data_IF_309956015016
#
_entry.id   IF_309956015016
#
_cell.length_a   1.000
_cell.length_b   1.000
_cell.length_c   1.000
_cell.angle_alpha   90.00
_cell.angle_beta   90.00
_cell.angle_gamma   90.00
#
_symmetry.space_group_name_H-M   'P 1'
#
loop_
_entity.id
_entity.type
_entity.pdbx_description
1 polymer ?
#
# COMPACT_ATOMS: atom_id res chain seq x y z
N UNK A 1 22.68 -49.07 50.98
CA UNK A 1 21.93 -48.03 50.63
C UNK A 1 21.23 -48.18 49.41
N UNK A 2 19.65 -48.24 50.29
CA UNK A 2 18.55 -48.20 49.17
C UNK A 2 17.98 -46.82 48.14
N UNK A 3 17.08 -47.31 47.32
CA UNK A 3 16.48 -46.37 46.24
C UNK A 3 16.82 -46.08 45.00
N UNK A 4 15.93 -46.73 44.17
CA UNK A 4 14.94 -46.49 43.06
C UNK A 4 14.57 -45.62 42.60
N UNK A 5 14.42 -46.52 41.17
CA UNK A 5 14.21 -45.85 40.12
C UNK A 5 12.58 -44.92 40.26
N UNK A 6 12.64 -43.87 39.87
CA UNK A 6 11.10 -43.02 39.38
C UNK A 6 10.98 -42.10 38.22
N UNK A 7 10.49 -42.53 36.59
CA UNK A 7 10.24 -41.46 35.55
C UNK A 7 9.20 -40.06 36.09
N UNK A 8 9.98 -39.05 35.77
CA UNK A 8 8.57 -37.98 36.29
C UNK A 8 8.84 -37.30 35.13
N UNK A 9 7.62 -37.03 33.90
CA UNK A 9 7.99 -36.35 32.58
C UNK A 9 7.75 -34.48 33.45
N UNK A 10 8.62 -33.46 32.86
CA UNK A 10 7.47 -32.35 32.66
C UNK A 10 8.00 -31.71 31.45
N UNK A 11 7.31 -31.11 30.53
CA UNK A 11 7.09 -30.26 29.36
C UNK A 11 7.46 -28.93 30.71
N UNK A 12 8.52 -28.77 29.79
CA UNK A 12 8.73 -27.26 30.07
C UNK A 12 8.94 -26.76 28.59
N UNK A 13 7.69 -25.72 28.09
CA UNK A 13 7.93 -25.56 26.71
C UNK A 13 9.56 -24.58 26.49
N UNK A 14 9.83 -24.88 25.65
CA UNK A 14 10.84 -24.31 24.62
C UNK A 14 10.43 -23.08 24.29
N UNK A 15 10.86 -22.18 24.73
CA UNK A 15 10.19 -20.61 24.37
C UNK A 15 10.70 -20.38 22.68
N UNK A 16 9.71 -20.34 21.76
CA UNK A 16 9.32 -20.43 20.30
C UNK A 16 10.59 -19.42 19.69
N UNK A 17 11.31 -19.33 18.87
CA UNK A 17 12.49 -18.55 18.50
C UNK A 17 11.83 -17.34 17.72
N UNK A 18 12.23 -16.30 17.96
CA UNK A 18 12.06 -14.91 17.13
C UNK A 18 11.22 -15.02 16.40
N UNK A 19 10.09 -14.20 17.15
CA UNK A 19 9.32 -12.92 15.81
C UNK A 19 8.54 -13.45 14.85
N UNK A 20 7.70 -14.42 14.47
CA UNK A 20 7.04 -15.35 13.38
C UNK A 20 6.30 -13.62 12.85
N UNK A 21 7.19 -13.73 11.49
CA UNK A 21 7.01 -12.76 10.51
C UNK A 21 5.85 -11.94 10.27
N UNK A 22 5.96 -10.78 11.01
CA UNK A 22 5.55 -9.71 10.34
C UNK A 22 6.17 -9.40 8.85
N UNK A 23 5.35 -10.69 7.85
CA UNK A 23 5.92 -10.18 6.74
C UNK A 23 4.59 -10.67 5.74
N UNK A 24 3.27 -10.36 6.21
CA UNK A 24 2.32 -10.00 5.76
C UNK A 24 2.19 -8.24 5.19
N UNK A 25 3.62 -7.89 4.69
CA UNK A 25 3.01 -6.86 4.09
C UNK A 25 1.81 -6.78 3.88
N UNK A 26 1.04 -5.09 4.86
CA UNK A 26 0.08 -4.34 4.03
C UNK A 26 -0.59 -4.60 2.80
N UNK A 27 -1.07 -5.68 2.05
CA UNK A 27 -1.26 -5.50 1.20
C UNK A 27 -2.75 -4.83 0.93
N UNK A 28 -2.19 -3.57 0.62
CA UNK A 28 -2.97 -2.59 0.49
C UNK A 28 -3.51 -1.63 1.00
N UNK A 29 -3.34 -1.84 2.69
CA UNK A 29 -4.26 -1.06 4.03
C UNK A 29 -4.98 -1.44 3.66
N UNK A 30 -5.96 -2.39 3.18
CA UNK A 30 -7.76 -2.27 2.21
C UNK A 30 -7.86 -1.11 1.47
N UNK A 31 -8.20 -1.21 0.24
CA UNK A 31 -9.12 -0.07 -0.08
C UNK A 31 -10.01 0.48 1.07
N UNK A 32 -10.58 1.14 1.63
CA UNK A 32 -11.22 1.88 2.82
C UNK A 32 -11.53 2.82 2.80
N UNK A 33 -11.53 3.46 1.91
CA UNK A 33 -12.06 5.09 2.04
C UNK A 33 -13.41 4.88 0.88
N UNK A 34 -14.41 5.63 1.05
CA UNK A 34 -15.41 5.75 -0.17
C UNK A 34 -15.44 6.80 -1.02
N UNK A 35 -14.73 7.66 -0.91
CA UNK A 35 -14.46 8.91 -1.74
C UNK A 35 -13.00 8.83 -2.23
N UNK A 36 -12.40 9.55 -3.70
CA UNK A 36 -10.80 9.75 -4.04
C UNK A 36 -11.04 10.86 -2.95
N UNK A 37 -9.29 11.45 -3.12
CA UNK A 37 -8.92 12.95 -2.69
C UNK A 37 -9.29 13.61 -3.79
N UNK A 38 -9.25 13.70 -4.72
CA UNK A 38 -10.00 14.43 -6.08
C UNK A 38 -10.45 13.72 -6.63
N UNK A 39 -11.95 14.43 -7.71
CA UNK A 39 -12.77 13.80 -8.35
C UNK A 39 -12.58 13.24 -9.27
N UNK A 40 -11.14 13.97 -10.30
CA UNK A 40 -10.62 13.73 -11.28
C UNK A 40 -9.15 13.14 -11.06
N UNK A 41 -8.83 13.23 -12.39
CA UNK A 41 -7.26 12.45 -12.38
C UNK A 41 -6.45 14.59 -12.44
N UNK A 42 -5.88 14.64 -11.96
CA UNK A 42 -4.65 16.07 -11.29
C UNK A 42 -3.76 16.54 -12.96
N UNK A 43 -3.47 15.83 -13.38
CA UNK A 43 -3.25 15.56 -14.66
C UNK A 43 -2.95 14.31 -15.25
N UNK A 44 -2.67 14.49 -16.68
CA UNK A 44 -2.15 13.12 -17.81
C UNK A 44 -1.46 12.41 -17.15
N UNK A 45 -1.48 10.76 -17.75
CA UNK A 45 -0.45 10.18 -17.13
C UNK A 45 1.14 10.36 -17.37
N UNK A 46 2.02 9.89 -16.43
CA UNK A 46 3.28 9.64 -16.77
C UNK A 46 3.59 8.49 -17.08
N UNK A 47 4.30 8.65 -18.28
CA UNK A 47 4.36 7.69 -18.96
C UNK A 47 5.76 6.81 -18.71
N UNK A 48 6.41 7.25 -18.00
CA UNK A 48 7.43 6.42 -17.31
C UNK A 48 7.08 5.00 -16.19
N UNK A 49 5.75 5.53 -15.81
CA UNK A 49 4.58 4.49 -14.57
C UNK A 49 4.35 3.38 -15.69
N UNK A 50 4.18 3.46 -17.20
CA UNK A 50 3.94 2.54 -17.59
C UNK A 50 4.62 1.21 -17.91
N UNK A 51 4.45 -0.44 -17.93
CA UNK A 51 5.15 -1.44 -17.62
C UNK A 51 5.03 -2.22 -16.66
N UNK A 52 6.08 -3.57 -16.67
CA UNK A 52 5.45 -4.46 -15.52
C UNK A 52 6.67 -4.07 -14.10
N UNK A 53 6.43 -4.20 -13.29
CA UNK A 53 7.13 -3.85 -11.97
C UNK A 53 7.15 -4.98 -11.20
N UNK A 54 8.04 -5.43 -10.55
CA UNK A 54 7.97 -6.22 -9.31
C UNK A 54 8.98 -5.91 -7.81
N UNK A 55 8.34 -6.36 -6.84
CA UNK A 55 9.17 -6.27 -5.10
C UNK A 55 10.26 -6.84 -5.82
N UNK A 56 11.59 -6.38 -4.75
CA UNK A 56 12.55 -7.28 -4.37
C UNK A 56 12.29 -8.49 -3.94
N UNK A 57 11.70 -8.90 -2.90
CA UNK A 57 11.10 -10.19 -2.69
C UNK A 57 10.12 -11.05 -3.81
N UNK A 58 9.76 -10.56 -4.89
CA UNK A 58 9.56 -11.29 -5.82
C UNK A 58 7.97 -12.25 -5.69
N UNK A 59 7.57 -11.36 -4.44
CA UNK A 59 6.53 -11.54 -4.03
C UNK A 59 4.79 -10.80 -4.77
N UNK A 60 5.29 -9.56 -5.03
CA UNK A 60 4.27 -8.81 -6.00
C UNK A 60 4.53 -8.38 -7.36
N UNK A 61 3.56 -8.17 -7.69
CA UNK A 61 3.54 -7.94 -9.33
C UNK A 61 3.29 -7.56 -9.56
N UNK A 62 3.24 -6.03 -10.27
CA UNK A 62 2.23 -5.02 -10.50
C UNK A 62 2.79 -4.88 -12.29
N UNK A 63 1.54 -4.66 -12.73
CA UNK A 63 1.43 -4.24 -14.17
C UNK A 63 0.76 -3.00 -14.52
N UNK A 64 1.48 -1.54 -14.80
CA UNK A 64 1.07 -0.70 -14.69
C UNK A 64 0.52 -0.38 -16.31
N UNK A 65 -0.60 0.15 -17.37
CA UNK A 65 -1.47 0.16 -18.53
C UNK A 65 -1.79 1.44 -18.22
N UNK A 66 -2.05 2.26 -19.15
CA UNK A 66 -2.69 3.50 -19.77
C UNK A 66 -4.45 2.75 -20.12
N UNK A 67 -5.25 3.28 -19.02
CA UNK A 67 -6.72 2.80 -19.12
C UNK A 67 -7.06 4.35 -20.02
N UNK A 68 -6.68 5.10 -20.00
CA UNK A 68 -7.11 6.29 -20.61
C UNK A 68 -5.80 7.80 -20.47
N UNK A 69 -5.84 8.49 -20.99
CA UNK A 69 -4.88 9.78 -20.92
C UNK A 69 -4.92 10.21 -19.08
N UNK A 70 -5.51 10.20 -18.20
CA UNK A 70 -5.62 10.32 -17.09
C UNK A 70 -5.05 8.98 -15.95
N UNK A 71 -5.93 8.09 -16.31
CA UNK A 71 -5.94 7.00 -15.40
C UNK A 71 -5.09 6.02 -15.99
N UNK A 72 -4.96 5.00 -14.98
CA UNK A 72 -4.13 3.88 -15.27
C UNK A 72 -5.14 2.80 -14.53
N UNK A 73 -4.87 1.81 -15.53
CA UNK A 73 -5.20 0.34 -15.22
C UNK A 73 -4.00 -0.08 -14.55
N UNK A 74 -4.46 -0.35 -12.98
CA UNK A 74 -3.26 -1.27 -12.55
C UNK A 74 -3.72 -2.95 -12.08
N UNK A 75 -2.91 -3.74 -12.46
CA UNK A 75 -3.16 -5.51 -11.76
C UNK A 75 -1.93 -5.73 -10.75
N UNK A 76 -2.21 -5.76 -9.56
CA UNK A 76 -1.39 -6.13 -8.84
C UNK A 76 -1.39 -8.06 -8.51
N UNK A 77 -0.80 -8.79 -8.48
CA UNK A 77 -0.67 -9.95 -8.67
C UNK A 77 -2.15 -10.71 -9.51
N UNK A 78 -2.77 -9.93 -10.39
CA UNK A 78 -3.52 -10.18 -11.15
C UNK A 78 -5.13 -9.55 -10.42
N UNK A 79 -4.94 -8.77 -9.77
CA UNK A 79 -6.11 -8.14 -9.39
C UNK A 79 -6.05 -7.02 -9.76
N UNK A 80 -7.71 -6.28 -10.14
CA UNK A 80 -7.86 -4.97 -11.22
C UNK A 80 -7.84 -4.12 -10.27
N UNK A 81 -7.67 -2.81 -10.55
CA UNK A 81 -7.43 -1.04 -9.52
C UNK A 81 -7.64 -0.42 -11.03
N UNK A 82 -8.09 0.50 -10.68
CA UNK A 82 -8.15 2.01 -11.04
C UNK A 82 -7.32 3.21 -10.42
N UNK A 83 -6.34 3.92 -10.79
CA UNK A 83 -5.48 4.70 -10.48
C UNK A 83 -5.17 6.26 -10.70
N UNK A 84 -5.31 6.81 -10.65
CA UNK A 84 -4.74 8.63 -10.92
C UNK A 84 -4.20 9.29 -10.35
N UNK A 85 -3.43 10.46 -10.93
CA UNK A 85 -2.55 11.28 -10.16
C UNK A 85 -3.96 11.89 -9.37
N UNK A 86 -3.75 12.17 -7.96
CA UNK A 86 -4.48 13.18 -7.43
C UNK A 86 -3.59 14.52 -6.31
N UNK A 87 -3.37 14.71 -7.34
CA UNK A 87 -1.49 15.95 -6.49
C UNK A 87 -2.57 16.42 -5.76
N UNK A 88 -1.85 17.11 -4.19
CA UNK A 88 -2.54 17.62 -3.46
C UNK A 88 -1.64 18.86 -2.71
N UNK A 89 -1.66 19.86 -2.55
CA UNK A 89 -0.25 20.03 -1.22
C UNK A 89 1.23 20.07 -1.76
N UNK A 90 1.26 19.94 -3.11
CA UNK A 90 2.67 19.54 -3.31
C UNK A 90 3.34 18.38 -3.11
N UNK A 91 2.17 17.00 -2.79
CA UNK A 91 2.69 16.09 -2.91
C UNK A 91 1.71 15.21 -4.00
N UNK A 92 2.80 13.96 -4.61
CA UNK A 92 2.65 13.51 -5.69
C UNK A 92 1.59 12.43 -5.46
N UNK A 93 -0.17 12.80 -4.53
CA UNK A 93 -0.57 11.88 -4.32
C UNK A 93 -1.62 10.83 -5.55
N UNK A 94 -2.39 9.85 -5.04
CA UNK A 94 -2.70 9.19 -6.23
C UNK A 94 -4.00 8.16 -5.45
N UNK A 95 -4.82 8.17 -6.27
CA UNK A 95 -6.54 7.76 -5.55
C UNK A 95 -6.17 6.25 -6.38
N UNK A 96 -6.51 5.42 -5.58
CA UNK A 96 -6.50 3.94 -6.44
C UNK A 96 -7.57 3.24 -5.48
N UNK A 97 -8.47 2.40 -6.60
CA UNK A 97 -9.89 2.44 -6.92
C UNK A 97 -9.70 0.84 -6.63
N UNK A 98 -10.10 -0.20 -6.09
CA UNK A 98 -10.66 -2.05 -5.98
C UNK A 98 -11.37 -2.03 -7.26
N UNK A 99 -11.80 -2.69 -7.89
CA UNK A 99 -12.15 -2.76 -9.11
C UNK A 99 -13.20 -4.22 -9.01
N UNK A 100 -12.49 -5.07 -8.26
CA UNK A 100 -13.22 -6.43 -7.91
C UNK A 100 -14.28 -6.35 -7.35
N UNK A 101 -14.06 -5.70 -5.83
CA UNK A 101 -14.84 -5.34 -4.88
C UNK A 101 -16.34 -4.97 -5.31
N UNK A 102 -17.13 -5.09 -5.27
CA UNK A 102 -18.69 -4.42 -5.42
C UNK A 102 -18.99 -2.95 -4.36
N UNK A 103 -17.93 -2.69 -3.30
CA UNK A 103 -18.18 -0.73 -2.54
C UNK A 103 -16.89 -0.42 -3.64
N UNK A 104 -16.20 -1.07 -4.26
CA UNK A 104 -15.53 -0.03 -5.09
C UNK A 104 -14.67 1.02 -4.08
N UNK A 105 -14.10 0.73 -3.06
CA UNK A 105 -13.76 1.54 -1.93
C UNK A 105 -12.11 1.96 -2.87
N UNK A 106 -11.59 3.24 -1.83
CA UNK A 106 -10.34 3.55 -2.30
C UNK A 106 -8.99 3.59 -1.35
N UNK A 107 -8.21 3.72 -1.94
CA UNK A 107 -6.84 3.97 -1.10
C UNK A 107 -5.96 4.70 -1.54
N UNK A 108 -5.12 5.49 -0.87
CA UNK A 108 -4.57 6.31 -1.05
C UNK A 108 -2.82 6.32 -0.76
N UNK A 109 -2.09 6.43 -1.46
CA UNK A 109 -0.80 6.22 -1.85
C UNK A 109 -0.07 7.51 -2.23
N UNK A 110 0.82 8.13 -1.43
CA UNK A 110 2.05 9.13 -1.98
C UNK A 110 3.22 7.93 -3.08
N UNK A 111 3.88 7.99 -4.22
CA UNK A 111 4.50 7.69 -4.94
C UNK A 111 6.10 8.27 -5.41
N UNK A 112 7.04 7.75 -5.17
CA UNK A 112 8.41 8.44 -5.85
C UNK A 112 8.76 7.43 -6.65
N UNK A 113 9.72 8.02 -8.07
CA UNK A 113 10.23 7.05 -8.93
C UNK A 113 11.60 7.63 -8.86
N UNK A 114 12.50 6.82 -8.75
CA UNK A 114 13.89 6.92 -9.01
C UNK A 114 14.17 7.59 -9.88
N UNK A 115 15.06 8.67 -10.41
CA UNK A 115 15.50 9.38 -11.72
C UNK A 115 15.89 8.41 -13.18
N UNK A 116 16.05 7.25 -12.88
CA UNK A 116 16.00 6.53 -13.99
C UNK A 116 14.97 5.63 -14.40
N UNK A 117 14.04 6.02 -13.72
CA UNK A 117 13.01 5.26 -14.19
C UNK A 117 12.90 3.57 -13.91
N UNK A 118 13.51 3.33 -12.97
CA UNK A 118 14.02 1.70 -12.51
C UNK A 118 12.98 1.20 -11.56
N UNK A 119 13.09 2.26 -10.08
CA UNK A 119 12.49 1.86 -8.60
C UNK A 119 11.15 2.89 -8.82
N UNK A 120 10.04 2.28 -8.24
CA UNK A 120 9.10 3.06 -7.87
C UNK A 120 8.89 2.55 -6.28
N UNK A 121 9.10 3.44 -5.56
CA UNK A 121 8.65 3.40 -3.71
C UNK A 121 7.21 3.74 -4.03
N UNK A 122 5.89 3.45 -3.28
CA UNK A 122 4.67 3.42 -3.25
C UNK A 122 4.65 3.70 -1.48
N UNK A 123 4.04 4.71 -1.11
CA UNK A 123 3.79 5.09 0.01
C UNK A 123 1.89 5.30 0.52
N UNK A 124 1.71 4.05 1.21
CA UNK A 124 0.18 3.83 1.90
C UNK A 124 0.03 5.18 2.82
N UNK A 125 -1.30 5.52 2.08
CA UNK A 125 -1.72 6.50 3.74
C UNK A 125 -2.30 5.62 4.75
N UNK A 126 -1.56 5.91 6.09
CA UNK A 126 -1.81 5.29 7.23
C UNK A 126 -3.30 5.83 7.24
N UNK A 127 -4.71 4.43 7.54
CA UNK A 127 -6.00 4.85 7.99
C UNK A 127 -6.11 5.21 9.46
N UNK A 128 -5.62 5.10 10.04
CA UNK A 128 -5.25 5.66 11.65
C UNK A 128 -5.00 7.20 11.58
N UNK A 129 -4.07 7.63 10.90
CA UNK A 129 -4.32 9.17 11.17
C UNK A 129 -5.15 9.80 10.01
N UNK A 130 -5.71 9.17 9.22
CA UNK A 130 -7.15 9.45 8.50
C UNK A 130 -8.43 8.32 8.35
N UNK A 131 -9.07 8.70 9.00
CA UNK A 131 -10.43 8.71 9.80
C UNK A 131 -11.62 7.71 8.83
N UNK A 132 -11.77 6.40 8.14
CA UNK A 132 -12.32 5.73 7.45
C UNK A 132 -13.88 5.90 7.26
N UNK A 133 -13.96 7.14 8.19
CA UNK A 133 -15.54 7.42 8.14
C UNK A 133 -15.66 8.59 7.25
N UNK A 134 -14.64 9.23 6.80
CA UNK A 134 -14.84 10.35 6.14
C UNK A 134 -15.50 10.00 4.66
N UNK A 135 -16.26 11.06 4.34
CA UNK A 135 -17.13 10.47 3.13
C UNK A 135 -17.08 11.34 1.75
N UNK A 136 -16.44 12.45 2.43
CA UNK A 136 -16.41 13.19 1.43
C UNK A 136 -14.55 13.90 0.73
N UNK A 137 -14.69 14.19 -0.21
CA UNK A 137 -12.95 14.15 -0.52
C UNK A 137 -12.75 15.99 -0.15
N UNK A 138 -13.69 16.76 0.13
CA UNK A 138 -12.94 17.61 0.37
C UNK A 138 -12.41 17.80 2.15
N UNK A 139 -12.95 16.46 2.78
CA UNK A 139 -12.83 16.46 4.02
C UNK A 139 -11.40 15.26 3.83
N UNK A 140 -11.68 14.60 3.37
CA UNK A 140 -9.99 14.16 3.24
C UNK A 140 -9.12 15.14 3.01
N UNK A 141 -9.22 15.96 1.96
CA UNK A 141 -8.02 17.07 1.64
C UNK A 141 -7.83 17.78 2.66
N UNK A 142 -8.98 18.01 3.52
CA UNK A 142 -8.98 19.07 5.03
C UNK A 142 -7.99 18.16 5.98
N UNK A 143 -8.05 16.70 5.95
CA UNK A 143 -7.22 16.00 6.72
C UNK A 143 -5.80 15.77 6.71
N UNK A 144 -5.52 15.17 5.11
CA UNK A 144 -4.42 15.21 4.77
C UNK A 144 -3.78 16.33 4.62
N UNK A 145 -4.06 17.63 4.56
CA UNK A 145 -3.44 18.74 4.92
C UNK A 145 -2.66 18.90 5.93
N UNK A 146 -4.01 19.04 7.21
CA UNK A 146 -3.37 18.86 8.56
C UNK A 146 -2.47 17.72 9.10
N UNK A 147 -2.20 16.65 8.35
CA UNK A 147 -1.01 15.69 8.88
C UNK A 147 0.25 15.84 7.76
N UNK A 148 -0.05 16.87 7.11
CA UNK A 148 1.28 16.83 5.62
C UNK A 148 2.56 16.69 7.05
N UNK A 149 2.67 17.02 7.89
CA UNK A 149 3.87 17.18 8.39
C UNK A 149 4.19 16.13 9.44
N UNK A 150 2.70 15.11 9.96
CA UNK A 150 3.02 13.95 10.58
C UNK A 150 3.85 12.99 10.03
N UNK A 151 4.45 12.47 11.02
CA UNK A 151 5.65 11.50 10.22
C UNK A 151 4.94 10.23 10.07
N UNK A 152 3.47 10.03 10.79
CA UNK A 152 2.96 8.99 11.03
C UNK A 152 1.71 8.67 9.86
N UNK A 153 1.67 9.49 8.85
CA UNK A 153 0.75 9.79 7.85
C UNK A 153 0.62 8.89 7.02
N UNK A 154 2.05 8.17 6.60
CA UNK A 154 1.99 6.91 5.77
C UNK A 154 2.69 6.00 6.74
N UNK A 155 2.10 4.72 5.87
CA UNK A 155 2.68 3.17 6.30
C UNK A 155 4.23 2.92 6.84
N UNK A 156 5.00 2.55 7.48
CA UNK A 156 6.50 2.89 7.99
C UNK A 156 7.31 2.00 6.37
N UNK A 157 6.48 0.52 6.11
CA UNK A 157 6.85 -0.21 5.44
C UNK A 157 6.43 -0.08 3.95
N UNK A 158 6.98 1.03 2.86
CA UNK A 158 6.63 0.99 1.38
C UNK A 158 6.83 -0.04 0.60
N UNK A 159 6.13 0.02 -0.41
CA UNK A 159 5.67 -1.38 -1.42
C UNK A 159 7.47 -0.34 -2.31
N UNK A 160 7.84 -0.88 -2.30
CA UNK A 160 9.09 -0.89 -3.22
C UNK A 160 9.30 -2.16 -4.44
N UNK A 161 9.27 -1.71 -5.83
CA UNK A 161 9.03 -2.13 -6.96
C UNK A 161 10.23 -1.56 -8.02
N UNK A 162 10.64 -3.05 -8.71
CA UNK A 162 11.88 -2.57 -9.70
C UNK A 162 10.98 -2.89 -10.87
N UNK A 163 11.21 -1.72 -12.01
CA UNK A 163 10.62 -2.17 -13.71
C UNK A 163 11.46 -3.39 -14.08
N UNK A 164 10.91 -4.10 -14.31
CA UNK A 164 10.83 -5.49 -15.30
C UNK A 164 11.27 -4.69 -16.94
N UNK A 165 12.08 -5.38 -17.53
CA UNK A 165 12.60 -5.65 -18.91
C UNK A 165 11.78 -5.65 -19.98
#
# INVERSE_FOLDING_TARGET
MFEIRHRGFSAAARPLPRWLAVAAVCALAGCVYDVPITASGTRNIDAKLLGDWRSKDGKEQLKIRELNGTTYLLLLNGDPFRAYHSDFAGVPFVSVQDLDKPEQKFTYLKYALSPDAKTLTAYAVNSDTLPKTVRTSAAVRKLLRQNLANPKLYVDNPLELVKQR
#
